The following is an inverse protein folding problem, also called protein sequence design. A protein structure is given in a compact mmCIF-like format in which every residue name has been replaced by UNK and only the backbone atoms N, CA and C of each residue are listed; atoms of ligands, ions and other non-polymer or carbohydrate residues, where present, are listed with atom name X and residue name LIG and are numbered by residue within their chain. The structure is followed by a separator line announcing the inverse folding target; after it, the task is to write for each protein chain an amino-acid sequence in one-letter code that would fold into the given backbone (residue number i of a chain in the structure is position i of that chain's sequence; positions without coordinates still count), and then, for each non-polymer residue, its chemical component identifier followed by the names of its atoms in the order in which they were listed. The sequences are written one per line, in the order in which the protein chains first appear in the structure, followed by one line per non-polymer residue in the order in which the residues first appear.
data_IF_996445337247
#
_entry.id   IF_996445337247
#
_cell.length_a   1.000
_cell.length_b   1.000
_cell.length_c   1.000
_cell.angle_alpha   90.00
_cell.angle_beta   90.00
_cell.angle_gamma   90.00
#
_symmetry.space_group_name_H-M   'P 1'
#
loop_
_entity.id
_entity.type
_entity.pdbx_description
1 polymer ?
#
# COMPACT_ATOMS: atom_id res chain seq x y z
N UNK A 1 -55.04 -0.80 -25.00
CA UNK A 1 -54.91 -1.83 -25.90
C UNK A 1 -53.85 -1.26 -27.39
N UNK A 2 -53.14 -1.44 -27.67
CA UNK A 2 -51.93 -2.75 -27.90
C UNK A 2 -52.63 -2.91 -29.69
N UNK A 3 -51.21 -1.97 -30.76
CA UNK A 3 -50.54 -3.10 -31.58
C UNK A 3 -49.17 -2.12 -31.92
N UNK A 4 -48.31 -2.49 -31.22
CA UNK A 4 -46.76 -3.65 -32.20
C UNK A 4 -46.16 -3.18 -33.43
N UNK A 5 -45.53 -2.32 -33.25
CA UNK A 5 -44.76 -2.14 -34.58
C UNK A 5 -43.37 -3.48 -34.77
N UNK A 6 -44.13 -4.08 -36.00
CA UNK A 6 -42.64 -5.25 -35.89
C UNK A 6 -41.74 -4.21 -37.21
N UNK A 7 -40.74 -4.90 -37.01
CA UNK A 7 -39.44 -4.44 -37.77
C UNK A 7 -39.28 -4.98 -39.08
N UNK A 8 -38.67 -4.30 -40.29
CA UNK A 8 -38.51 -4.76 -41.36
C UNK A 8 -36.65 -4.85 -40.99
N UNK A 9 -36.25 -6.17 -41.35
CA UNK A 9 -34.99 -6.85 -41.34
C UNK A 9 -34.30 -6.75 -42.63
N UNK A 10 -33.60 -6.01 -42.74
CA UNK A 10 -32.27 -5.97 -44.50
C UNK A 10 -30.63 -6.35 -44.02
N UNK A 11 -30.48 -7.44 -44.08
CA UNK A 11 -29.30 -7.80 -43.81
C UNK A 11 -28.33 -7.83 -44.94
N UNK A 12 -27.40 -7.16 -45.21
CA UNK A 12 -26.01 -7.37 -45.99
C UNK A 12 -25.74 -6.51 -47.09
N UNK A 13 -24.63 -6.42 -47.54
CA UNK A 13 -23.24 -7.37 -47.65
C UNK A 13 -21.94 -6.55 -46.99
N UNK A 14 -21.81 -7.42 -46.43
CA UNK A 14 -20.22 -7.91 -46.17
C UNK A 14 -19.04 -6.95 -46.83
N UNK A 15 -18.40 -6.16 -45.76
CA UNK A 15 -16.77 -6.32 -46.09
C UNK A 15 -16.41 -5.76 -44.74
N UNK A 16 -15.50 -7.04 -44.48
CA UNK A 16 -14.87 -7.77 -43.27
C UNK A 16 -13.67 -6.76 -43.56
N UNK A 17 -13.32 -5.74 -42.55
CA UNK A 17 -12.04 -5.37 -42.04
C UNK A 17 -11.53 -5.24 -41.17
N UNK A 18 -11.09 -6.52 -40.65
CA UNK A 18 -10.57 -6.69 -39.11
C UNK A 18 -8.79 -6.08 -39.47
N UNK A 19 -8.88 -5.33 -38.02
CA UNK A 19 -7.13 -4.55 -37.59
C UNK A 19 -7.96 -3.33 -36.60
N UNK A 20 -7.54 -3.21 -35.87
CA UNK A 20 -5.98 -3.01 -35.28
C UNK A 20 -6.09 -2.64 -33.49
N UNK A 21 -5.60 -3.59 -32.92
CA UNK A 21 -4.43 -3.57 -31.42
C UNK A 21 -5.05 -3.87 -30.68
N UNK A 22 -5.32 -5.09 -29.71
CA UNK A 22 -4.99 -5.46 -28.11
C UNK A 22 -3.96 -4.13 -27.52
N UNK A 23 -4.34 -3.12 -26.67
CA UNK A 23 -3.51 -2.63 -26.12
C UNK A 23 -3.90 -3.52 -24.68
N UNK A 24 -3.74 -4.78 -24.71
CA UNK A 24 -2.96 -6.08 -23.43
C UNK A 24 -2.00 -5.13 -22.68
N UNK A 25 -1.63 -4.52 -22.02
CA UNK A 25 -0.78 -4.13 -21.70
C UNK A 25 -0.31 -5.30 -19.93
N UNK A 26 0.31 -5.95 -20.54
CA UNK A 26 0.66 -7.03 -19.91
C UNK A 26 1.74 -6.00 -19.11
N UNK A 27 1.03 -5.65 -18.09
CA UNK A 27 2.53 -5.36 -17.29
C UNK A 27 2.39 -6.61 -16.15
N UNK A 28 2.95 -7.72 -16.93
CA UNK A 28 4.32 -9.20 -16.03
C UNK A 28 5.52 -8.09 -15.38
N UNK A 29 5.29 -6.88 -14.15
CA UNK A 29 6.11 -6.96 -13.78
C UNK A 29 6.05 -7.99 -12.73
N UNK A 30 7.46 -9.05 -13.32
CA UNK A 30 8.07 -10.00 -11.98
C UNK A 30 8.10 -8.93 -10.93
N UNK A 31 7.25 -8.69 -9.66
CA UNK A 31 7.42 -8.35 -8.59
C UNK A 31 8.12 -9.43 -7.89
N UNK A 32 9.46 -9.53 -8.27
CA UNK A 32 10.49 -9.88 -7.04
C UNK A 32 9.84 -8.90 -6.30
N UNK A 33 9.39 -9.24 -5.46
CA UNK A 33 8.87 -8.68 -4.05
C UNK A 33 10.00 -8.39 -3.13
N UNK A 34 10.95 -7.69 -3.39
CA UNK A 34 12.04 -6.75 -1.87
C UNK A 34 11.75 -6.82 -0.82
N UNK A 35 12.88 -7.60 -0.05
CA UNK A 35 12.25 -7.99 1.13
C UNK A 35 12.53 -6.31 1.83
N UNK A 36 13.18 -5.28 0.92
CA UNK A 36 13.99 -4.08 1.01
C UNK A 36 12.62 -3.14 0.72
N UNK A 37 11.29 -2.35 1.35
CA UNK A 37 10.87 -1.70 1.01
C UNK A 37 11.68 -0.73 0.27
N UNK A 38 12.29 -0.21 0.60
CA UNK A 38 12.96 0.78 -0.30
C UNK A 38 13.71 0.59 -1.65
N UNK A 39 13.69 -0.71 -2.00
CA UNK A 39 14.67 -0.63 -3.61
C UNK A 39 13.48 -0.98 -4.69
N UNK A 40 12.13 -1.06 -4.02
CA UNK A 40 10.87 -0.38 -4.89
C UNK A 40 11.08 1.04 -5.50
N UNK A 41 10.33 0.90 -6.75
CA UNK A 41 10.29 2.24 -7.31
C UNK A 41 9.01 3.07 -6.83
N UNK A 42 8.79 4.27 -6.49
CA UNK A 42 7.93 5.19 -5.64
C UNK A 42 6.53 5.21 -6.55
N UNK A 43 5.65 4.97 -5.47
CA UNK A 43 4.38 5.46 -6.26
C UNK A 43 3.78 6.06 -5.42
N UNK A 44 1.80 6.74 -6.12
CA UNK A 44 1.59 7.68 -5.26
C UNK A 44 1.34 7.16 -4.31
N UNK A 45 0.72 5.93 -3.91
CA UNK A 45 0.35 5.32 -2.88
C UNK A 45 1.69 5.13 -1.71
N UNK A 46 2.93 6.15 -1.95
CA UNK A 46 3.99 6.43 -0.97
C UNK A 46 3.85 7.66 -0.62
N UNK A 47 2.46 8.48 -0.83
CA UNK A 47 2.76 9.64 -1.30
C UNK A 47 2.07 9.75 0.91
N UNK A 48 2.39 10.57 1.86
CA UNK A 48 2.09 10.69 3.17
C UNK A 48 1.19 11.50 3.03
N UNK A 49 0.26 11.85 3.52
CA UNK A 49 -1.31 12.61 3.89
C UNK A 49 -0.42 13.52 4.60
N UNK A 50 -1.15 15.09 4.17
CA UNK A 50 -0.38 16.43 4.34
C UNK A 50 -0.36 16.40 6.70
N UNK A 51 -1.41 15.53 7.07
CA UNK A 51 -1.49 15.06 8.55
C UNK A 51 -0.01 15.02 9.57
N UNK A 52 0.95 13.98 8.31
CA UNK A 52 1.77 12.95 8.59
C UNK A 52 3.30 13.55 7.92
N UNK A 53 2.84 14.52 7.26
CA UNK A 53 4.16 15.27 6.95
C UNK A 53 5.00 15.60 8.02
N UNK A 54 4.79 16.23 9.11
CA UNK A 54 5.15 16.93 10.49
C UNK A 54 5.62 16.03 11.23
N UNK A 55 5.83 14.44 11.05
CA UNK A 55 6.76 13.36 12.02
C UNK A 55 8.02 13.19 11.86
N UNK A 56 8.41 12.76 12.65
CA UNK A 56 10.27 12.52 12.31
C UNK A 56 10.35 11.48 10.90
N UNK A 57 9.57 10.84 9.95
CA UNK A 57 10.07 10.30 9.18
C UNK A 57 10.52 11.13 7.65
N UNK A 58 11.41 10.91 7.02
CA UNK A 58 11.36 11.87 6.14
C UNK A 58 10.35 11.05 4.67
N UNK A 59 9.57 12.40 4.10
CA UNK A 59 8.62 12.06 3.63
C UNK A 59 9.18 11.34 1.86
N UNK A 60 10.75 11.90 2.01
CA UNK A 60 11.32 11.26 0.64
C UNK A 60 11.41 9.55 0.66
N UNK A 61 11.32 9.02 1.79
CA UNK A 61 11.69 7.78 1.61
C UNK A 61 10.78 7.31 1.98
N UNK A 62 9.26 7.66 2.49
CA UNK A 62 8.28 6.69 2.56
C UNK A 62 7.71 5.64 1.69
N UNK A 63 7.41 4.69 2.16
CA UNK A 63 7.11 3.32 1.40
C UNK A 63 5.99 3.25 2.20
N UNK A 64 5.05 3.12 1.34
CA UNK A 64 3.45 2.10 1.99
C UNK A 64 3.92 0.56 1.91
N UNK A 65 3.57 -0.02 3.00
CA UNK A 65 3.68 -1.37 3.04
C UNK A 65 1.99 -2.24 2.47
N UNK A 66 1.43 -1.30 3.09
CA UNK A 66 -0.07 -1.80 3.17
C UNK A 66 -0.93 -0.90 3.80
N UNK A 67 -2.26 -1.48 3.17
CA UNK A 67 -3.94 -0.94 3.88
C UNK A 67 -4.62 -1.80 4.03
N UNK A 68 -5.13 -1.74 5.81
CA UNK A 68 -6.17 -2.57 6.02
C UNK A 68 -7.19 -1.79 6.59
N UNK A 69 -8.38 -1.73 6.82
CA UNK A 69 -9.80 -1.45 6.57
C UNK A 69 -9.39 0.01 6.66
N UNK A 70 -8.97 0.88 7.42
CA UNK A 70 -9.20 2.17 7.47
C UNK A 70 -7.75 2.93 7.66
N UNK A 71 -7.39 1.91 7.99
CA UNK A 71 -5.69 2.15 8.19
C UNK A 71 -4.45 1.64 6.85
N UNK A 72 -3.58 2.84 6.84
CA UNK A 72 -2.22 2.93 6.02
C UNK A 72 -0.85 2.54 6.90
N UNK A 73 -0.13 1.94 6.13
CA UNK A 73 1.03 1.41 7.31
C UNK A 73 2.00 1.52 5.94
N UNK A 74 2.96 2.43 7.17
CA UNK A 74 4.15 3.29 6.13
C UNK A 74 5.84 3.04 6.65
N UNK A 75 6.68 2.74 6.21
CA UNK A 75 7.83 2.74 6.70
C UNK A 75 8.51 4.08 6.22
N UNK A 76 9.59 4.77 6.95
CA UNK A 76 10.51 6.07 5.98
C UNK A 76 11.63 5.65 6.76
N UNK A 77 12.88 6.37 6.58
CA UNK A 77 13.91 6.82 7.23
C UNK A 77 13.63 7.51 7.98
N UNK A 78 14.38 8.34 9.04
CA UNK A 78 14.24 9.22 9.82
C UNK A 78 14.49 10.49 8.89
N UNK A 79 13.63 11.50 9.47
CA UNK A 79 14.46 13.03 9.07
C UNK A 79 15.47 13.78 9.83
N UNK A 80 16.63 14.42 9.21
CA UNK A 80 17.30 15.00 9.79
C UNK A 80 17.09 15.81 10.91
N UNK A 81 16.15 16.49 11.05
CA UNK A 81 15.73 17.24 12.26
C UNK A 81 15.08 16.16 13.33
N UNK A 82 14.79 15.26 13.18
CA UNK A 82 14.82 14.52 14.57
C UNK A 82 15.63 14.52 15.47
N UNK A 83 15.72 13.97 16.83
CA UNK A 83 16.66 13.45 17.43
C UNK A 83 16.52 11.89 17.47
N UNK A 84 16.99 11.36 16.13
CA UNK A 84 16.45 10.51 15.73
C UNK A 84 17.04 9.01 16.15
N UNK A 85 16.72 8.37 17.08
CA UNK A 85 16.41 7.37 18.05
C UNK A 85 16.04 6.41 17.53
N UNK A 86 16.52 5.80 15.91
CA UNK A 86 16.44 4.62 15.11
C UNK A 86 16.97 4.83 13.92
N UNK A 87 17.03 3.54 12.94
CA UNK A 87 17.24 3.56 11.74
C UNK A 87 16.21 3.77 11.07
N UNK A 88 14.93 3.34 10.86
CA UNK A 88 13.67 3.11 10.52
C UNK A 88 12.73 4.15 11.80
N UNK A 89 11.49 4.41 11.04
CA UNK A 89 10.32 5.02 11.13
C UNK A 89 8.92 4.43 10.68
N UNK A 90 8.15 3.60 11.89
CA UNK A 90 6.72 2.97 11.12
C UNK A 90 5.91 3.72 11.37
N UNK A 91 5.00 4.40 10.61
CA UNK A 91 3.92 4.98 10.53
C UNK A 91 2.77 3.98 10.16
N UNK A 92 1.30 4.52 11.46
CA UNK A 92 -0.10 4.35 11.02
C UNK A 92 -0.63 5.24 10.80
N UNK A 93 -1.50 5.80 9.74
CA UNK A 93 -2.56 6.81 9.54
C UNK A 93 -3.85 6.02 9.30
N UNK A 94 -4.39 6.86 9.65
CA UNK A 94 -6.11 6.49 10.10
C UNK A 94 -7.04 7.38 9.23
N UNK A 95 -7.79 6.77 8.56
CA UNK A 95 -8.84 8.12 7.56
C UNK A 95 -8.29 9.53 6.90
N UNK A 96 -6.45 9.41 6.52
CA UNK A 96 -5.76 10.61 6.36
C UNK A 96 -5.92 11.60 7.35
N UNK A 97 -6.68 11.46 8.53
CA UNK A 97 -6.85 12.38 9.81
C UNK A 97 -5.62 11.71 11.07
N UNK A 98 -5.54 11.23 11.42
CA UNK A 98 -4.69 10.92 12.39
C UNK A 98 -3.49 9.86 11.78
N UNK A 99 -2.38 10.41 12.99
CA UNK A 99 -1.12 9.47 12.09
C UNK A 99 -0.65 9.35 13.21
N UNK A 100 -0.16 8.32 13.70
CA UNK A 100 0.88 8.18 14.75
C UNK A 100 2.20 7.26 14.23
N UNK A 101 3.67 7.80 14.81
CA UNK A 101 4.71 7.65 14.34
C UNK A 101 5.75 6.87 15.66
N UNK A 102 6.18 5.69 15.18
CA UNK A 102 7.30 5.14 16.44
C UNK A 102 8.60 4.72 15.24
N UNK A 103 9.40 5.51 15.45
CA UNK A 103 11.15 5.28 15.18
C UNK A 103 11.77 4.23 16.72
N UNK A 104 12.88 3.31 15.31
CA UNK A 104 13.44 2.83 16.71
C UNK A 104 14.82 2.06 16.19
N UNK A 105 15.71 1.65 16.68
CA UNK A 105 16.76 0.47 16.98
C UNK A 105 16.31 -0.62 16.87
N UNK A 106 16.86 -1.56 16.00
CA UNK A 106 16.79 -2.88 16.43
C UNK A 106 15.81 -4.00 15.12
N UNK A 107 15.61 -5.29 15.94
CA UNK A 107 15.34 -5.80 14.54
C UNK A 107 13.66 -5.91 14.66
N UNK A 108 13.10 -5.30 15.20
CA UNK A 108 11.30 -4.97 15.07
C UNK A 108 11.13 -3.51 16.10
N UNK A 109 10.28 -2.72 14.56
CA UNK A 109 9.84 -1.65 15.51
C UNK A 109 8.29 -1.95 15.60
N UNK A 110 7.70 -1.60 16.34
CA UNK A 110 5.87 -1.91 17.25
C UNK A 110 5.34 -0.46 17.38
N UNK A 111 4.23 -0.60 16.81
CA UNK A 111 3.26 0.73 17.57
C UNK A 111 2.13 0.87 17.68
N UNK A 112 1.17 1.23 18.40
CA UNK A 112 0.17 0.68 18.74
C UNK A 112 -0.82 2.48 18.40
N UNK A 113 -2.14 2.26 17.97
CA UNK A 113 -2.99 3.25 17.90
C UNK A 113 -4.71 2.50 17.77
N UNK A 114 -5.65 3.54 18.40
CA UNK A 114 -6.96 2.98 18.10
C UNK A 114 -7.27 1.82 18.19
N UNK A 115 -6.88 0.75 18.85
CA UNK A 115 -7.46 -0.72 18.59
C UNK A 115 -6.55 -1.64 17.47
N UNK A 116 -5.74 -1.36 16.70
CA UNK A 116 -4.45 -1.39 16.26
C UNK A 116 -3.13 -1.67 16.79
N UNK A 117 -2.64 -2.22 16.20
CA UNK A 117 -1.14 -2.41 16.68
C UNK A 117 -0.38 -2.95 15.01
N UNK A 118 0.86 -2.41 14.75
CA UNK A 118 1.54 -2.94 14.21
C UNK A 118 2.75 -3.54 14.47
N UNK A 119 3.66 -4.01 13.82
CA UNK A 119 4.82 -4.47 13.65
C UNK A 119 5.90 -4.56 12.46
N UNK A 120 6.47 -4.15 12.67
CA UNK A 120 8.11 -3.80 11.30
C UNK A 120 9.34 -4.73 11.67
N UNK A 121 9.54 -5.68 10.67
CA UNK A 121 10.22 -6.26 11.00
C UNK A 121 11.68 -6.02 9.95
N UNK A 122 12.76 -5.48 10.51
CA UNK A 122 13.80 -4.95 9.57
C UNK A 122 14.87 -6.35 9.36
N UNK A 123 14.88 -7.10 10.08
CA UNK A 123 15.91 -8.82 10.32
C UNK A 123 14.95 -9.51 11.00
N UNK A 124 14.96 -10.89 10.56
CA UNK A 124 14.32 -11.63 11.30
C UNK A 124 13.48 -12.27 11.04
N UNK A 125 13.26 -13.12 11.83
CA UNK A 125 11.65 -13.83 11.73
C UNK A 125 10.49 -13.24 12.29
N UNK A 126 9.24 -13.16 11.77
CA UNK A 126 8.03 -12.24 12.77
C UNK A 126 7.82 -13.56 13.90
N UNK A 127 7.37 -13.44 15.12
CA UNK A 127 6.43 -14.08 16.22
C UNK A 127 5.43 -14.69 15.23
N UNK A 128 5.00 -15.73 14.69
CA UNK A 128 3.80 -16.45 14.22
C UNK A 128 2.91 -16.98 15.38
N UNK A 129 2.27 -15.78 16.14
CA UNK A 129 0.96 -16.38 16.69
C UNK A 129 0.18 -15.78 15.64
N UNK A 130 -1.07 -16.83 16.25
CA UNK A 130 -2.52 -17.17 15.77
C UNK A 130 -3.15 -15.38 15.54
N UNK A 131 -2.56 -14.92 16.73
CA UNK A 131 -3.11 -13.33 16.84
C UNK A 131 -2.89 -12.56 16.01
N UNK A 132 -1.83 -12.45 14.58
CA UNK A 132 -1.38 -11.23 14.25
C UNK A 132 -1.57 -11.74 12.64
N UNK A 133 -2.10 -11.09 12.08
CA UNK A 133 -2.27 -11.03 10.56
C UNK A 133 -0.55 -10.44 9.92
N UNK A 134 -0.58 -11.45 8.74
CA UNK A 134 0.92 -10.57 7.79
C UNK A 134 0.23 -9.99 6.52
N UNK A 135 -0.23 -8.74 6.90
CA UNK A 135 -0.19 -7.75 5.50
C UNK A 135 1.11 -7.81 4.56
N UNK A 136 2.08 -7.60 4.58
CA UNK A 136 3.61 -7.23 4.00
C UNK A 136 4.59 -8.18 4.58
N UNK A 137 5.71 -8.47 3.09
CA UNK A 137 6.37 -9.35 3.73
C UNK A 137 6.89 -9.22 5.00
N UNK A 138 7.44 -8.06 5.52
CA UNK A 138 7.89 -7.51 6.93
C UNK A 138 6.94 -6.51 7.84
N UNK A 139 5.84 -6.57 7.60
CA UNK A 139 4.38 -6.01 8.42
C UNK A 139 3.71 -7.18 9.05
N UNK A 140 3.21 -7.07 10.22
CA UNK A 140 2.06 -7.70 10.83
C UNK A 140 1.36 -6.87 11.57
N UNK A 141 0.01 -7.00 11.63
CA UNK A 141 -0.84 -6.38 12.20
C UNK A 141 -2.05 -6.91 13.00
N UNK A 142 -2.33 -6.69 14.10
CA UNK A 142 -3.80 -6.78 15.23
C UNK A 142 -3.95 -6.41 15.69
N UNK A 143 -5.71 -6.46 15.58
CA UNK A 143 -6.70 -5.78 16.09
C UNK A 143 -7.02 -5.97 17.25
N UNK A 144 -8.02 -5.12 17.76
CA UNK A 144 -8.32 -5.76 19.90
C UNK A 144 -9.39 -5.29 19.95
#
# INVERSE_FOLDING_TARGET
MKKILIQDNKLGPKTVVAATICFIATFVAGCSTSENPFDQDRSADDELPATAETFAANPETTRNLSTYDNFEFFIAQPSSSADSQGDLCLLIVEDDITATESCGEGPIIDIGVQGVRAQYYFEGEAEETDAWEKLAPNLRVKTY
#
